data_IF_563307354118
#
_entry.id   IF_563307354118
#
_cell.length_a   1.000
_cell.length_b   1.000
_cell.length_c   1.000
_cell.angle_alpha   90.00
_cell.angle_beta   90.00
_cell.angle_gamma   90.00
#
_symmetry.space_group_name_H-M   'P 1'
#
loop_
_entity.id
_entity.type
_entity.pdbx_description
1 polymer ?
#
# COMPACT_ATOMS: atom_id res chain seq x y z
N UNK A 1 -52.46 10.33 -4.79
CA UNK A 1 -52.17 11.47 -4.26
C UNK A 1 -51.64 11.11 -3.09
N UNK A 2 -50.37 11.60 -2.74
CA UNK A 2 -50.02 11.17 -1.46
C UNK A 2 -49.96 11.86 -0.51
N UNK A 3 -50.35 11.20 0.76
CA UNK A 3 -50.57 11.60 1.76
C UNK A 3 -50.02 13.43 1.75
N UNK A 4 -49.07 13.44 1.55
CA UNK A 4 -48.61 14.78 1.46
C UNK A 4 -48.79 15.73 0.76
N UNK A 5 -48.85 15.73 -0.18
CA UNK A 5 -49.91 16.70 -1.09
C UNK A 5 -51.22 16.75 -0.75
N UNK A 6 -51.60 15.74 -0.12
CA UNK A 6 -52.85 16.24 0.63
C UNK A 6 -53.10 16.97 1.68
N UNK A 7 -51.87 17.50 2.30
CA UNK A 7 -52.18 17.79 3.42
C UNK A 7 -51.01 19.85 3.51
N UNK A 8 -49.88 19.95 2.15
CA UNK A 8 -49.34 20.51 1.69
C UNK A 8 -49.86 21.28 1.00
N UNK A 9 -49.39 22.55 0.66
CA UNK A 9 -49.71 23.38 -0.15
C UNK A 9 -48.74 24.61 -0.38
N UNK A 10 -47.91 24.48 -2.13
CA UNK A 10 -47.04 25.22 -2.33
C UNK A 10 -47.55 25.80 -3.51
N UNK A 11 -47.12 27.00 -3.90
CA UNK A 11 -47.08 28.07 -5.37
C UNK A 11 -45.93 28.50 -5.56
N UNK A 12 -45.67 28.17 -6.67
CA UNK A 12 -44.77 28.01 -7.52
C UNK A 12 -43.21 27.78 -6.82
N UNK A 13 -42.39 28.92 -6.82
CA UNK A 13 -41.51 29.20 -5.87
C UNK A 13 -41.33 29.77 -4.83
N UNK A 14 -42.75 30.64 -4.65
CA UNK A 14 -42.69 31.27 -3.58
C UNK A 14 -43.72 30.38 -2.56
N UNK A 15 -43.03 30.64 -1.51
CA UNK A 15 -43.48 29.64 0.11
C UNK A 15 -43.56 30.47 1.37
N UNK A 16 -44.29 31.58 1.38
CA UNK A 16 -44.64 32.31 2.47
C UNK A 16 -45.29 32.07 3.61
N UNK A 17 -45.92 30.89 3.85
CA UNK A 17 -46.03 30.02 4.83
C UNK A 17 -45.75 28.66 5.23
N UNK A 18 -45.87 27.97 6.35
CA UNK A 18 -45.77 26.73 6.38
C UNK A 18 -45.86 25.79 5.10
N UNK A 19 -45.77 25.10 4.04
CA UNK A 19 -46.48 24.27 3.50
C UNK A 19 -47.51 23.23 3.90
N UNK A 20 -47.37 22.96 4.86
CA UNK A 20 -47.83 21.77 5.89
C UNK A 20 -49.03 22.49 6.58
N UNK A 21 -50.46 22.60 5.79
CA UNK A 21 -51.66 22.91 6.41
C UNK A 21 -52.37 22.67 7.30
N UNK A 22 -52.61 20.98 7.73
CA UNK A 22 -53.24 20.74 9.17
C UNK A 22 -52.84 20.70 9.96
N UNK A 23 -53.01 21.58 11.30
CA UNK A 23 -52.76 21.43 12.01
C UNK A 23 -53.68 20.70 13.40
N UNK A 24 -53.08 20.66 14.32
CA UNK A 24 -53.52 20.02 15.43
C UNK A 24 -54.89 20.06 15.90
N UNK A 25 -55.42 21.60 15.32
CA UNK A 25 -56.98 21.84 16.06
C UNK A 25 -57.93 21.48 14.82
N UNK A 26 -57.29 21.20 13.85
CA UNK A 26 -57.86 20.71 12.08
C UNK A 26 -58.59 18.93 12.63
N UNK A 27 -57.72 18.61 13.55
CA UNK A 27 -57.67 16.98 13.83
C UNK A 27 -58.65 16.93 14.87
N UNK A 28 -58.32 18.22 16.31
CA UNK A 28 -59.06 17.43 17.47
C UNK A 28 -60.35 18.12 17.09
N UNK A 29 -61.03 19.33 15.85
CA UNK A 29 -62.15 19.54 15.91
C UNK A 29 -62.54 18.22 14.69
N UNK A 30 -61.73 17.93 13.84
CA UNK A 30 -62.73 16.47 13.36
C UNK A 30 -63.11 15.19 14.01
N UNK A 31 -62.51 14.76 15.12
CA UNK A 31 -62.41 13.85 15.79
C UNK A 31 -63.93 14.46 16.85
N UNK A 32 -64.02 15.19 17.34
CA UNK A 32 -65.04 15.67 17.98
C UNK A 32 -66.46 15.89 17.53
N UNK A 33 -66.48 15.31 16.09
CA UNK A 33 -67.81 15.85 15.44
C UNK A 33 -68.66 14.43 15.76
N UNK A 34 -69.86 14.69 16.31
CA UNK A 34 -70.55 13.70 16.20
C UNK A 34 -70.50 12.56 14.96
N UNK A 35 -70.16 12.88 13.36
CA UNK A 35 -70.24 12.50 12.39
C UNK A 35 -69.19 11.16 12.78
N UNK A 36 -68.10 11.55 13.13
CA UNK A 36 -66.81 10.81 13.71
C UNK A 36 -67.18 9.84 14.34
N UNK A 37 -68.22 9.87 15.67
CA UNK A 37 -67.69 9.08 16.36
C UNK A 37 -69.36 7.87 15.57
N UNK A 38 -70.39 8.67 15.06
CA UNK A 38 -71.16 7.23 14.91
C UNK A 38 -70.72 6.68 13.29
N UNK A 39 -69.65 7.05 12.57
CA UNK A 39 -68.75 6.74 12.13
C UNK A 39 -67.52 5.44 12.63
N UNK A 40 -67.57 5.72 13.81
CA UNK A 40 -66.52 4.87 14.85
C UNK A 40 -67.20 3.29 15.11
N UNK A 41 -68.48 4.62 15.57
CA UNK A 41 -69.88 3.04 16.15
C UNK A 41 -69.85 2.28 15.02
N UNK A 42 -70.09 2.03 14.06
CA UNK A 42 -70.68 1.72 12.58
C UNK A 42 -69.24 1.12 12.16
N UNK A 43 -67.91 0.98 12.32
CA UNK A 43 -66.59 0.27 12.37
C UNK A 43 -67.17 -0.49 13.90
N UNK A 44 -66.74 -0.40 15.10
CA UNK A 44 -67.14 -1.11 15.71
C UNK A 44 -67.65 -2.44 15.99
N UNK A 45 -69.41 -2.10 15.37
CA UNK A 45 -70.06 -3.12 14.90
C UNK A 45 -69.47 -4.07 14.19
N UNK A 46 -69.10 -4.08 12.81
CA UNK A 46 -68.32 -4.68 12.23
C UNK A 46 -67.34 -5.73 12.94
N UNK A 47 -66.77 -5.31 13.81
CA UNK A 47 -65.82 -6.59 14.46
C UNK A 47 -66.13 -7.34 15.25
N UNK A 48 -65.72 -8.55 15.42
CA UNK A 48 -66.02 -9.21 16.79
C UNK A 48 -65.43 -8.54 18.04
N UNK A 49 -67.22 -8.36 18.51
CA UNK A 49 -67.09 -8.31 19.85
C UNK A 49 -65.91 -8.44 21.29
N UNK A 50 -65.86 -7.55 22.21
CA UNK A 50 -65.26 -8.09 23.48
C UNK A 50 -66.35 -7.15 24.42
N UNK A 51 -66.00 -7.45 26.01
CA UNK A 51 -66.37 -6.89 26.65
C UNK A 51 -65.88 -5.17 26.86
N UNK A 52 -64.98 -4.74 26.64
CA UNK A 52 -63.99 -3.00 26.20
C UNK A 52 -64.79 -3.13 24.91
N UNK A 53 -64.90 -3.07 23.66
CA UNK A 53 -65.43 -2.41 22.76
C UNK A 53 -67.09 -2.50 22.83
N UNK A 54 -67.82 -3.35 23.69
CA UNK A 54 -69.19 -2.92 24.12
C UNK A 54 -69.12 -1.80 24.81
N UNK A 55 -68.11 -1.90 25.74
CA UNK A 55 -68.31 -0.76 26.37
C UNK A 55 -68.07 0.71 25.77
N UNK A 56 -67.26 0.41 24.88
CA UNK A 56 -67.03 1.96 24.52
C UNK A 56 -68.12 2.33 23.12
N UNK A 57 -68.83 1.07 22.53
CA UNK A 57 -69.61 1.89 21.73
C UNK A 57 -70.84 2.23 22.60
N UNK A 58 -71.68 1.46 23.83
CA UNK A 58 -72.23 2.29 24.79
C UNK A 58 -72.00 3.80 25.29
N UNK A 59 -69.98 3.79 25.50
CA UNK A 59 -70.16 5.21 25.94
C UNK A 59 -70.22 6.18 25.13
N UNK A 60 -69.85 5.89 23.51
CA UNK A 60 -70.07 6.93 22.46
C UNK A 60 -72.36 7.05 22.12
N UNK A 61 -72.51 6.07 22.65
CA UNK A 61 -73.93 6.29 21.95
C UNK A 61 -74.15 6.56 22.79
N UNK A 62 -74.18 7.06 24.61
CA UNK A 62 -74.92 7.67 25.51
C UNK A 62 -74.55 9.04 25.48
N UNK A 63 -73.31 9.19 24.85
CA UNK A 63 -72.46 10.78 24.78
C UNK A 63 -73.21 11.54 23.78
N UNK A 64 -73.50 10.77 22.39
CA UNK A 64 -74.02 11.18 21.95
C UNK A 64 -75.63 11.93 22.31
N UNK A 65 -76.34 10.37 23.06
CA UNK A 65 -77.79 10.63 23.18
C UNK A 65 -78.22 11.91 24.27
N UNK A 66 -77.26 12.52 25.00
CA UNK A 66 -77.43 13.18 26.34
C UNK A 66 -76.74 14.32 25.79
N UNK A 67 -75.94 14.55 25.31
CA UNK A 67 -75.49 16.36 24.43
C UNK A 67 -75.62 16.21 22.89
N UNK A 68 -75.58 15.81 21.92
CA UNK A 68 -75.82 16.21 20.97
C UNK A 68 -74.54 16.41 20.37
N UNK A 69 -75.10 17.36 19.00
CA UNK A 69 -73.70 17.76 18.49
C UNK A 69 -72.80 19.01 19.15
N UNK A 70 -73.09 19.32 20.45
CA UNK A 70 -72.52 20.02 21.45
C UNK A 70 -71.50 18.87 22.07
N UNK A 71 -71.61 17.52 21.90
CA UNK A 71 -70.33 16.18 22.78
C UNK A 71 -69.23 16.66 22.26
N UNK A 72 -68.26 17.28 22.91
CA UNK A 72 -66.72 17.06 22.17
C UNK A 72 -66.00 16.11 22.93
N UNK A 73 -65.54 14.85 22.02
CA UNK A 73 -64.83 14.21 23.09
C UNK A 73 -63.68 13.30 21.52
N UNK A 74 -62.85 13.53 22.21
CA UNK A 74 -61.67 12.91 21.67
C UNK A 74 -60.81 11.57 22.60
N UNK A 75 -60.33 10.81 21.55
CA UNK A 75 -59.68 9.52 22.36
C UNK A 75 -58.72 9.24 21.31
N UNK A 76 -58.06 7.92 21.20
CA UNK A 76 -57.11 7.37 20.26
C UNK A 76 -58.03 7.06 18.96
N UNK A 77 -59.51 6.45 18.61
CA UNK A 77 -60.31 6.66 17.52
C UNK A 77 -60.66 7.65 17.07
N UNK A 78 -60.79 8.38 17.45
CA UNK A 78 -61.09 9.94 16.71
C UNK A 78 -60.69 10.48 16.00
N UNK A 79 -59.32 10.63 16.79
CA UNK A 79 -58.17 11.24 16.72
C UNK A 79 -57.64 10.44 15.03
N UNK A 80 -57.10 9.20 15.24
CA UNK A 80 -57.07 8.22 14.21
C UNK A 80 -58.04 8.41 12.76
N UNK A 81 -59.32 8.19 13.48
CA UNK A 81 -60.38 8.30 12.09
C UNK A 81 -60.15 9.76 11.47
N UNK A 82 -59.74 10.72 12.40
CA UNK A 82 -59.87 12.18 11.58
C UNK A 82 -58.05 12.32 10.83
N UNK A 83 -57.33 11.83 11.36
CA UNK A 83 -55.92 11.79 10.76
C UNK A 83 -55.91 11.19 9.62
N UNK A 84 -56.65 10.04 9.54
CA UNK A 84 -56.84 9.25 8.32
C UNK A 84 -57.75 9.84 7.18
N UNK A 85 -58.67 10.37 7.66
CA UNK A 85 -59.92 11.07 6.54
C UNK A 85 -58.84 12.36 5.93
N UNK A 86 -57.80 12.93 6.53
CA UNK A 86 -57.02 13.93 5.86
C UNK A 86 -56.14 13.39 5.30
N UNK A 87 -55.16 12.73 5.85
CA UNK A 87 -54.26 12.11 5.51
C UNK A 87 -54.08 11.24 4.19
N UNK A 88 -55.28 10.36 4.57
CA UNK A 88 -55.49 9.06 3.41
C UNK A 88 -54.31 8.18 3.66
N UNK A 89 -53.51 8.11 4.28
CA UNK A 89 -52.12 7.66 4.88
C UNK A 89 -52.18 6.16 3.72
N UNK A 90 -50.96 5.84 2.95
CA UNK A 90 -50.10 5.04 2.34
C UNK A 90 -49.60 4.05 3.34
N UNK A 91 -49.24 4.52 4.60
CA UNK A 91 -48.55 3.49 5.55
C UNK A 91 -48.76 4.41 6.86
N UNK A 92 -49.75 3.33 7.86
CA UNK A 92 -49.95 3.30 9.05
C UNK A 92 -49.03 1.90 9.75
N UNK A 93 -48.24 3.00 11.03
CA UNK A 93 -47.85 2.28 11.56
C UNK A 93 -48.11 2.32 13.07
N UNK A 94 -48.81 1.15 14.11
CA UNK A 94 -49.21 1.23 15.11
C UNK A 94 -48.53 0.04 16.13
N UNK A 95 -48.00 0.77 17.36
CA UNK A 95 -47.31 -0.38 18.84
C UNK A 95 -48.27 -0.31 19.57
N UNK A 96 -48.66 -1.58 20.03
CA UNK A 96 -49.65 -1.59 20.88
C UNK A 96 -50.91 -2.10 20.28
N UNK A 97 -50.81 -3.27 19.18
CA UNK A 97 -52.41 -3.65 18.52
C UNK A 97 -53.17 -4.18 19.04
N UNK A 98 -52.96 -4.92 20.29
CA UNK A 98 -54.04 -5.69 20.63
C UNK A 98 -54.94 -6.49 19.99
N UNK A 99 -56.24 -6.17 19.57
CA UNK A 99 -57.08 -6.96 19.11
C UNK A 99 -57.65 -5.87 17.58
N UNK A 100 -56.90 -5.21 17.45
CA UNK A 100 -56.50 -4.35 15.99
C UNK A 100 -58.02 -3.30 15.87
N UNK A 101 -58.19 -2.86 17.51
CA UNK A 101 -59.62 -1.90 17.22
C UNK A 101 -59.12 -0.45 15.95
N UNK A 102 -58.00 0.37 16.36
CA UNK A 102 -57.42 1.16 16.21
C UNK A 102 -57.19 1.46 14.80
N UNK A 103 -56.44 0.27 14.69
CA UNK A 103 -56.00 -0.07 13.01
C UNK A 103 -56.98 -0.12 12.20
N UNK A 104 -58.40 -1.14 12.26
CA UNK A 104 -59.73 -1.19 11.95
C UNK A 104 -60.36 0.27 11.69
N UNK A 105 -60.07 1.05 12.36
CA UNK A 105 -61.02 2.42 12.00
C UNK A 105 -60.09 2.98 10.98
N UNK A 106 -58.48 3.24 10.80
CA UNK A 106 -57.98 3.28 9.72
C UNK A 106 -58.37 2.91 8.92
N UNK A 107 -58.15 1.18 8.67
CA UNK A 107 -58.26 0.78 7.96
C UNK A 107 -59.94 0.49 6.49
N UNK A 108 -60.51 0.77 7.64
CA UNK A 108 -61.85 1.28 7.21
C UNK A 108 -62.03 2.56 6.55
N UNK A 109 -61.16 3.50 7.00
CA UNK A 109 -61.15 4.91 6.74
C UNK A 109 -60.33 4.99 5.06
N UNK A 110 -59.14 4.38 5.20
CA UNK A 110 -58.54 3.94 3.86
C UNK A 110 -58.12 2.67 3.65
N UNK A 111 -58.94 1.94 2.67
CA UNK A 111 -59.04 0.50 2.72
C UNK A 111 -57.73 0.41 2.22
N UNK A 112 -57.00 0.95 1.60
CA UNK A 112 -55.51 0.40 0.87
C UNK A 112 -54.17 0.99 1.50
N UNK A 113 -54.66 1.19 2.66
CA UNK A 113 -52.94 1.60 3.55
C UNK A 113 -52.97 0.57 4.00
N UNK A 114 -51.37 0.28 3.93
CA UNK A 114 -50.20 -0.73 4.38
C UNK A 114 -50.20 -0.56 6.11
N UNK A 115 -50.39 -1.73 6.53
CA UNK A 115 -50.42 -1.07 7.73
C UNK A 115 -49.39 -2.24 8.45
N UNK A 116 -48.67 -1.83 9.61
CA UNK A 116 -47.39 -2.11 10.32
C UNK A 116 -47.82 -2.53 11.55
N UNK A 117 -48.12 -3.22 12.47
CA UNK A 117 -48.18 -3.63 13.69
C UNK A 117 -46.96 -4.35 14.33
N UNK A 118 -47.04 -3.64 16.01
CA UNK A 118 -46.40 -4.51 16.74
C UNK A 118 -46.65 -4.97 17.87
N UNK A 119 -46.29 -5.92 18.05
CA UNK A 119 -47.27 -6.37 19.74
C UNK A 119 -46.42 -7.18 19.85
N UNK A 120 -46.67 -7.62 21.64
CA UNK A 120 -45.81 -8.84 22.33
C UNK A 120 -47.33 -9.65 22.41
N UNK A 121 -48.33 -9.71 21.82
CA UNK A 121 -49.45 -10.73 22.21
C UNK A 121 -49.85 -11.66 23.47
N UNK A 122 -49.50 -10.66 24.82
CA UNK A 122 -49.56 -11.33 26.10
C UNK A 122 -50.66 -11.43 26.13
N UNK A 123 -51.27 -12.49 26.55
CA UNK A 123 -52.24 -13.70 26.91
C UNK A 123 -52.87 -12.93 28.11
N UNK A 124 -54.37 -12.86 28.27
CA UNK A 124 -55.11 -12.50 29.13
C UNK A 124 -54.65 -10.67 30.07
N UNK A 125 -54.21 -10.17 28.89
CA UNK A 125 -53.39 -8.45 28.87
C UNK A 125 -54.56 -7.74 29.55
N UNK A 126 -54.79 -6.85 30.68
CA UNK A 126 -55.65 -6.24 31.42
C UNK A 126 -56.59 -7.21 31.53
N UNK A 127 -56.55 -8.61 31.91
CA UNK A 127 -57.78 -9.06 31.64
C UNK A 127 -59.06 -9.54 30.56
N UNK A 128 -58.42 -8.91 29.08
CA UNK A 128 -58.75 -9.18 27.92
C UNK A 128 -58.01 -10.14 27.23
N UNK A 129 -58.65 -11.18 26.75
CA UNK A 129 -58.06 -12.17 25.57
C UNK A 129 -57.33 -11.46 24.65
N UNK A 130 -55.81 -11.48 24.58
CA UNK A 130 -55.33 -10.94 22.81
C UNK A 130 -55.10 -11.87 22.37
N UNK A 131 -55.66 -12.10 21.15
CA UNK A 131 -55.62 -13.57 20.05
C UNK A 131 -54.99 -13.21 19.19
N UNK A 132 -54.21 -12.38 19.25
CA UNK A 132 -52.68 -12.61 17.98
C UNK A 132 -52.95 -12.29 16.26
N UNK A 133 -52.06 -12.09 15.81
CA UNK A 133 -52.00 -11.65 14.58
C UNK A 133 -53.38 -12.19 13.64
N UNK A 134 -53.47 -13.10 13.67
CA UNK A 134 -54.50 -14.17 12.61
C UNK A 134 -56.09 -13.51 12.89
N UNK A 135 -56.36 -13.03 14.50
CA UNK A 135 -57.61 -12.58 14.66
C UNK A 135 -57.44 -11.14 13.93
N UNK A 136 -56.68 -10.42 14.44
CA UNK A 136 -56.14 -8.94 13.68
C UNK A 136 -57.07 -9.01 12.16
N UNK A 137 -55.84 -9.59 11.45
CA UNK A 137 -56.14 -10.18 10.05
C UNK A 137 -57.84 -10.24 9.67
N UNK A 138 -58.12 -11.06 10.49
CA UNK A 138 -59.76 -11.35 10.13
C UNK A 138 -60.81 -9.54 10.65
N UNK A 139 -60.09 -9.17 11.16
CA UNK A 139 -60.83 -7.89 11.71
C UNK A 139 -60.73 -6.55 10.50
N UNK A 140 -59.46 -6.71 10.45
CA UNK A 140 -59.51 -5.94 8.89
C UNK A 140 -59.89 -6.44 7.70
N UNK A 141 -60.07 -7.57 7.71
CA UNK A 141 -60.91 -8.18 6.68
C UNK A 141 -62.66 -7.67 6.50
N UNK A 142 -62.82 -7.69 7.84
CA UNK A 142 -64.29 -7.38 8.32
C UNK A 142 -64.53 -6.13 7.87
N UNK A 143 -63.77 -5.23 7.86
CA UNK A 143 -64.14 -3.53 7.79
C UNK A 143 -63.49 -3.48 6.12
N UNK A 144 -63.14 -4.57 5.33
CA UNK A 144 -62.99 -3.98 4.47
C UNK A 144 -61.53 -3.86 3.66
N UNK A 145 -60.70 -4.07 4.98
CA UNK A 145 -58.85 -3.64 4.23
C UNK A 145 -58.53 -4.85 2.83
N UNK A 146 -57.84 -3.78 2.04
CA UNK A 146 -57.39 -4.06 0.85
C UNK A 146 -56.20 -3.78 0.61
N UNK A 147 -55.12 -2.77 1.89
CA UNK A 147 -53.32 -2.90 1.81
C UNK A 147 -52.99 -4.01 2.06
N UNK A 148 -51.78 -3.70 2.39
CA UNK A 148 -50.83 -5.22 3.16
C UNK A 148 -51.08 -4.46 4.55
N UNK A 149 -50.65 -5.94 5.29
CA UNK A 149 -50.97 -5.54 6.76
C UNK A 149 -50.07 -6.85 7.09
N UNK A 150 -48.77 -6.37 7.96
CA UNK A 150 -47.84 -7.20 8.28
C UNK A 150 -47.43 -6.62 9.66
N UNK A 151 -47.48 -8.08 10.69
CA UNK A 151 -47.08 -7.97 12.42
C UNK A 151 -45.93 -8.37 13.15
N UNK A 152 -45.12 -7.91 13.39
CA UNK A 152 -44.24 -7.91 13.88
C UNK A 152 -44.14 -8.60 15.72
N UNK A 153 -44.29 -9.54 15.75
CA UNK A 153 -44.45 -10.22 17.78
C UNK A 153 -42.90 -10.06 18.37
N UNK A 154 -43.01 -9.46 18.96
CA UNK A 154 -42.40 -9.42 20.56
C UNK A 154 -42.36 -7.72 21.02
N UNK A 155 -41.27 -7.40 21.82
CA UNK A 155 -40.85 -6.35 22.79
C UNK A 155 -40.49 -5.07 21.31
N UNK A 156 -41.02 -4.12 21.11
CA UNK A 156 -40.89 -2.94 20.63
C UNK A 156 -39.82 -2.35 20.82
N UNK A 157 -39.30 -1.93 21.81
CA UNK A 157 -37.78 -1.86 21.94
C UNK A 157 -36.47 -2.52 21.14
N UNK A 158 -36.94 -4.02 20.75
CA UNK A 158 -35.84 -4.65 19.53
C UNK A 158 -36.57 -4.56 18.34
N UNK A 159 -37.69 -4.63 18.53
CA UNK A 159 -38.52 -5.27 16.66
C UNK A 159 -38.71 -3.85 15.91
N UNK A 160 -38.76 -2.94 16.74
CA UNK A 160 -39.19 -1.77 16.23
C UNK A 160 -37.93 -1.02 15.24
N UNK A 161 -36.47 -0.56 15.96
CA UNK A 161 -35.03 -0.64 15.36
C UNK A 161 -35.03 -1.73 13.83
N UNK A 162 -35.37 -3.23 15.02
CA UNK A 162 -34.71 -4.13 13.75
C UNK A 162 -35.26 -4.22 12.70
N UNK A 163 -36.92 -3.64 12.70
CA UNK A 163 -37.78 -3.16 11.73
C UNK A 163 -37.32 -2.46 10.64
N UNK A 164 -37.05 -1.37 11.16
CA UNK A 164 -36.30 -0.03 10.06
C UNK A 164 -34.98 -0.19 10.03
N UNK A 165 -34.29 -1.11 10.61
CA UNK A 165 -32.90 -1.23 9.85
C UNK A 165 -33.33 -2.03 8.68
N UNK A 166 -34.20 -2.91 8.46
CA UNK A 166 -34.56 -3.82 7.34
C UNK A 166 -34.67 -2.69 5.98
N UNK A 167 -35.57 -1.85 6.53
CA UNK A 167 -36.80 -0.96 6.02
C UNK A 167 -36.22 0.74 5.83
N UNK A 168 -34.46 0.77 5.73
CA UNK A 168 -34.10 2.42 6.12
C UNK A 168 -35.24 3.21 5.10
N UNK A 169 -36.02 2.83 4.21
CA UNK A 169 -36.46 3.89 2.98
C UNK A 169 -37.99 3.84 3.47
N UNK A 170 -38.30 2.97 4.51
CA UNK A 170 -39.56 2.99 4.78
C UNK A 170 -40.25 3.95 5.68
N UNK A 171 -41.23 4.83 5.36
CA UNK A 171 -41.90 6.19 6.41
C UNK A 171 -43.27 6.03 6.22
N UNK A 172 -43.16 6.90 7.09
CA UNK A 172 -45.11 6.58 7.35
C UNK A 172 -45.75 7.46 7.65
N UNK A 173 -47.01 7.38 7.02
CA UNK A 173 -48.28 8.67 7.56
C UNK A 173 -48.53 9.20 8.46
N UNK A 174 -49.60 7.99 9.49
CA UNK A 174 -49.30 8.05 10.26
C UNK A 174 -48.81 7.05 11.50
N UNK A 175 -48.54 7.03 12.64
CA UNK A 175 -48.26 6.28 13.41
C UNK A 175 -48.83 6.56 15.01
N UNK A 176 -49.10 5.10 15.47
CA UNK A 176 -49.72 4.93 17.29
C UNK A 176 -48.60 4.44 17.92
N UNK A 177 -48.78 5.20 18.88
CA UNK A 177 -48.06 4.33 19.84
C UNK A 177 -48.99 4.25 21.55
N UNK A 178 -48.99 2.80 21.66
CA UNK A 178 -50.06 2.32 22.45
C UNK A 178 -49.63 0.80 23.05
N UNK A 179 -48.51 0.88 23.34
CA UNK A 179 -47.37 -0.49 23.55
C UNK A 179 -46.96 -0.65 25.39
N UNK A 180 -46.38 0.03 25.62
CA UNK A 180 -45.50 -0.09 26.71
C UNK A 180 -46.23 1.04 27.69
N UNK A 181 -46.96 0.86 28.95
CA UNK A 181 -47.58 2.14 29.50
C UNK A 181 -46.61 2.38 30.57
N UNK A 182 -45.37 1.51 30.22
CA UNK A 182 -43.76 2.55 31.66
C UNK A 182 -43.38 3.91 30.73
N UNK A 183 -43.05 4.97 31.73
CA UNK A 183 -42.39 6.16 31.39
C UNK A 183 -41.50 5.82 30.39
N UNK A 184 -40.57 5.35 30.65
CA UNK A 184 -38.86 5.05 29.86
C UNK A 184 -39.32 3.97 28.63
N UNK A 185 -40.74 3.09 28.54
CA UNK A 185 -40.93 2.06 27.64
C UNK A 185 -41.56 3.38 26.64
N UNK A 186 -42.96 3.97 26.78
CA UNK A 186 -43.10 5.41 26.11
C UNK A 186 -42.43 5.89 25.53
N UNK A 187 -41.73 6.19 26.20
CA UNK A 187 -40.22 7.63 25.55
C UNK A 187 -39.46 6.87 24.65
N UNK A 188 -38.88 5.30 25.11
CA UNK A 188 -38.27 4.78 23.60
C UNK A 188 -38.95 4.07 22.58
N UNK A 189 -40.40 3.68 22.59
CA UNK A 189 -41.42 3.57 21.69
C UNK A 189 -41.79 4.92 20.43
N UNK A 190 -41.94 6.39 21.50
CA UNK A 190 -42.04 7.39 20.29
C UNK A 190 -40.89 8.01 20.12
N UNK A 191 -39.76 7.71 20.64
CA UNK A 191 -38.11 8.42 20.08
C UNK A 191 -37.98 7.30 19.29
N UNK A 192 -37.91 6.07 18.78
CA UNK A 192 -37.34 4.94 17.73
C UNK A 192 -38.45 5.29 16.85
N UNK A 193 -39.81 5.79 16.71
CA UNK A 193 -40.61 5.71 15.40
C UNK A 193 -40.76 7.68 14.86
N UNK A 194 -40.28 8.29 15.20
CA UNK A 194 -40.27 10.08 15.31
C UNK A 194 -39.12 9.79 14.36
N UNK A 195 -38.37 9.46 13.70
CA UNK A 195 -36.88 9.29 12.58
C UNK A 195 -38.25 8.98 11.29
N UNK A 196 -38.81 8.24 11.22
CA UNK A 196 -39.69 7.59 10.36
C UNK A 196 -41.19 8.24 10.18
N UNK A 197 -41.59 9.18 10.90
CA UNK A 197 -42.66 9.59 10.39
C UNK A 197 -42.78 10.65 9.73
N UNK A 198 -43.28 10.72 8.28
CA UNK A 198 -43.28 12.01 7.35
C UNK A 198 -43.56 13.29 7.72
N UNK A 199 -42.74 14.22 6.86
CA UNK A 199 -43.21 15.64 6.85
C UNK A 199 -44.80 15.72 6.53
N UNK A 200 -45.61 16.53 7.55
CA UNK A 200 -47.15 16.35 7.26
C UNK A 200 -47.70 15.28 8.06
N UNK A 201 -46.94 14.28 7.97
CA UNK A 201 -47.63 13.47 9.06
C UNK A 201 -47.95 13.07 10.45
N UNK A 202 -48.96 12.17 11.01
CA UNK A 202 -49.39 12.73 12.27
C UNK A 202 -48.84 11.39 13.25
N UNK A 203 -48.69 11.31 14.68
CA UNK A 203 -48.18 11.02 15.75
C UNK A 203 -49.60 10.67 16.60
N UNK A 204 -49.90 9.83 17.11
CA UNK A 204 -51.15 9.64 18.13
C UNK A 204 -49.95 8.49 19.14
N UNK A 205 -50.56 9.14 20.40
CA UNK A 205 -50.26 8.63 21.49
C UNK A 205 -51.50 8.48 22.69
N UNK A 206 -51.92 7.41 23.28
CA UNK A 206 -52.44 7.41 23.80
C UNK A 206 -52.70 7.19 25.79
N UNK A 207 -53.64 6.86 26.39
CA UNK A 207 -53.61 6.70 27.73
C UNK A 207 -52.92 8.09 28.78
N UNK A 208 -52.14 9.19 27.96
CA UNK A 208 -51.96 10.33 29.11
C UNK A 208 -52.51 11.00 29.98
N UNK A 209 -54.05 10.28 30.31
CA UNK A 209 -54.75 10.74 31.19
C UNK A 209 -55.02 9.47 32.08
N UNK A 210 -54.47 8.65 31.94
CA UNK A 210 -54.87 6.96 32.43
C UNK A 210 -54.15 7.16 33.71
N UNK A 211 -55.30 7.02 34.80
CA UNK A 211 -55.08 7.02 36.49
C UNK A 211 -53.91 5.96 37.10
N UNK A 212 -53.78 4.94 36.07
CA UNK A 212 -52.25 3.64 36.62
C UNK A 212 -51.35 4.84 35.95
N UNK A 213 -51.45 5.53 34.65
CA UNK A 213 -49.81 5.84 34.26
C UNK A 213 -50.01 7.04 34.02
N UNK A 214 -50.09 7.93 34.91
CA UNK A 214 -50.08 9.63 35.22
C UNK A 214 -48.82 10.26 34.55
N UNK A 215 -47.67 9.22 34.11
CA UNK A 215 -46.14 9.81 33.71
C UNK A 215 -46.35 10.11 32.26
N UNK A 216 -47.21 9.42 31.36
CA UNK A 216 -47.68 9.01 30.00
C UNK A 216 -47.76 10.74 29.42
N UNK A 217 -48.55 12.06 30.09
CA UNK A 217 -48.49 12.88 29.42
C UNK A 217 -47.40 13.56 29.95
N UNK A 218 -46.33 13.19 30.93
CA UNK A 218 -44.82 14.03 30.67
C UNK A 218 -43.93 13.15 30.28
N UNK A 219 -43.89 11.99 29.37
CA UNK A 219 -43.32 11.27 28.79
C UNK A 219 -43.59 12.04 27.14
N UNK A 220 -45.00 12.52 26.96
CA UNK A 220 -45.14 13.47 25.75
C UNK A 220 -44.92 14.70 25.40
N UNK A 221 -44.89 15.36 26.70
CA UNK A 221 -44.57 16.17 27.14
C UNK A 221 -43.13 17.00 26.89
N UNK A 222 -42.05 15.94 27.18
CA UNK A 222 -40.70 16.20 27.50
C UNK A 222 -40.33 15.70 25.73
N UNK A 223 -40.92 14.85 25.02
CA UNK A 223 -40.29 14.44 24.07
C UNK A 223 -40.56 15.16 22.42
N UNK A 224 -42.44 15.79 22.84
CA UNK A 224 -43.29 16.18 21.25
C UNK A 224 -43.34 17.75 21.90
N UNK A 225 -43.40 17.79 23.19
CA UNK A 225 -44.38 19.03 23.63
C UNK A 225 -43.49 20.50 23.68
N UNK A 226 -42.50 19.88 23.34
CA UNK A 226 -40.54 21.03 23.53
C UNK A 226 -40.28 20.98 22.16
N UNK A 227 -40.56 19.70 21.27
CA UNK A 227 -40.32 19.32 19.86
C UNK A 227 -40.50 20.65 18.82
N UNK A 228 -39.61 21.24 18.43
CA UNK A 228 -39.84 22.29 17.14
C UNK A 228 -40.75 22.00 16.23
N UNK A 229 -40.12 20.65 15.79
CA UNK A 229 -40.87 19.95 14.57
C UNK A 229 -41.92 19.82 14.54
N UNK A 230 -42.99 19.58 15.86
CA UNK A 230 -43.72 19.65 15.89
C UNK A 230 -44.92 20.45 16.26
N UNK A 231 -45.97 20.23 15.99
CA UNK A 231 -47.47 20.76 16.55
C UNK A 231 -47.97 19.74 17.44
N UNK A 232 -47.86 20.41 18.78
CA UNK A 232 -48.90 19.00 19.64
C UNK A 232 -49.62 19.56 20.07
N UNK A 233 -51.13 18.39 20.63
CA UNK A 233 -52.33 19.06 20.98
C UNK A 233 -52.59 17.77 22.24
N UNK A 234 -53.19 17.80 22.95
CA UNK A 234 -53.54 17.18 24.11
C UNK A 234 -55.13 17.15 24.35
N UNK A 235 -55.61 16.06 24.05
CA UNK A 235 -57.45 15.93 25.07
C UNK A 235 -57.21 15.63 26.20
N UNK A 236 -57.22 15.89 27.32
CA UNK A 236 -57.30 15.23 28.82
C UNK A 236 -58.47 15.20 29.62
N UNK A 237 -59.83 16.26 29.16
CA UNK A 237 -60.69 16.11 29.59
C UNK A 237 -61.55 15.30 29.95
N UNK A 238 -61.63 14.15 29.45
CA UNK A 238 -62.87 12.55 29.65
C UNK A 238 -61.96 12.02 29.07
N UNK A 239 -62.25 10.69 29.91
CA UNK A 239 -61.76 9.38 29.28
C UNK A 239 -60.20 8.97 29.86
N UNK A 240 -59.35 8.38 29.28
CA UNK A 240 -57.70 8.52 29.48
C UNK A 240 -57.00 8.98 28.87
N UNK A 241 -57.48 9.89 27.77
CA UNK A 241 -56.95 11.27 27.24
C UNK A 241 -55.95 10.84 26.27
N UNK A 242 -55.73 11.61 25.60
CA UNK A 242 -55.04 11.29 23.88
C UNK A 242 -54.52 12.51 23.81
N UNK A 243 -52.84 12.24 23.30
CA UNK A 243 -52.07 13.09 22.93
C UNK A 243 -51.77 12.60 21.21
N UNK A 244 -51.83 14.06 20.43
CA UNK A 244 -51.28 13.40 19.45
C UNK A 244 -50.42 15.19 18.57
N UNK A 245 -49.86 14.35 17.68
CA UNK A 245 -49.08 15.68 17.06
C UNK A 245 -48.92 15.68 15.79
N UNK A 246 -48.67 16.74 14.69
CA UNK A 246 -48.92 17.08 13.29
C UNK A 246 -47.10 17.26 13.12
N UNK A 247 -46.02 16.61 12.47
CA UNK A 247 -44.58 16.58 11.94
C UNK A 247 -44.54 18.08 11.00
N UNK A 248 -44.30 18.94 11.58
CA UNK A 248 -44.06 20.19 10.62
C UNK A 248 -42.33 20.08 9.68
N UNK A 249 -42.64 20.61 8.64
CA UNK A 249 -41.19 21.18 8.05
C UNK A 249 -41.00 21.77 9.21
N UNK A 250 -40.46 21.71 10.33
CA UNK A 250 -39.22 22.74 10.54
C UNK A 250 -38.37 22.94 9.41
N UNK A 251 -37.86 24.21 9.22
CA UNK A 251 -36.32 24.47 8.61
C UNK A 251 -35.83 23.98 8.20
N UNK A 252 -35.37 23.07 6.80
CA UNK A 252 -33.91 22.67 6.70
C UNK A 252 -32.97 23.69 7.74
N UNK A 253 -32.28 23.07 8.90
CA UNK A 253 -31.78 23.45 9.58
C UNK A 253 -30.07 24.24 9.19
N UNK A 254 -30.51 24.84 8.30
CA UNK A 254 -29.55 25.92 7.89
C UNK A 254 -28.50 25.93 8.68
N UNK A 255 -28.53 26.40 10.06
CA UNK A 255 -27.47 26.49 11.24
C UNK A 255 -26.92 24.93 11.18
N UNK A 256 -26.92 23.70 11.37
CA UNK A 256 -27.08 22.60 11.49
C UNK A 256 -25.85 22.14 9.88
N UNK A 257 -26.67 22.61 9.16
CA UNK A 257 -25.88 22.06 7.62
C UNK A 257 -25.16 22.95 7.39
N UNK A 258 -25.11 24.36 7.78
CA UNK A 258 -23.83 25.45 7.88
C UNK A 258 -23.02 25.20 8.99
N UNK A 259 -23.04 24.78 10.16
CA UNK A 259 -21.99 24.04 10.86
C UNK A 259 -21.41 22.68 10.62
N UNK A 260 -22.20 21.65 9.79
CA UNK A 260 -21.76 20.64 9.31
C UNK A 260 -20.48 21.03 7.95
N UNK A 261 -21.29 21.91 7.23
CA UNK A 261 -20.78 22.65 5.55
C UNK A 261 -19.53 23.10 6.44
N UNK A 262 -19.57 24.16 7.44
CA UNK A 262 -18.24 24.96 8.38
C UNK A 262 -17.32 24.01 9.09
N UNK A 263 -17.10 22.52 9.33
CA UNK A 263 -16.67 21.85 9.74
C UNK A 263 -15.85 21.06 9.09
N UNK A 264 -16.51 20.60 7.65
CA UNK A 264 -16.00 20.09 6.68
C UNK A 264 -15.40 20.83 5.82
N UNK A 265 -15.72 22.64 5.35
CA UNK A 265 -14.40 23.35 4.81
C UNK A 265 -13.28 23.37 5.67
N UNK A 266 -13.29 23.45 7.26
CA UNK A 266 -12.61 23.63 7.84
C UNK A 266 -11.02 22.79 7.84
N UNK A 267 -11.77 21.25 7.89
CA UNK A 267 -11.04 20.20 7.27
C UNK A 267 -10.81 20.20 6.15
N UNK A 268 -11.16 20.54 5.18
CA UNK A 268 -10.79 20.67 3.86
C UNK A 268 -9.99 21.43 4.04
N UNK A 269 -9.50 22.77 4.14
CA UNK A 269 -8.84 23.70 4.41
C UNK A 269 -7.53 23.28 4.78
N UNK A 270 -7.60 22.73 5.75
CA UNK A 270 -6.93 22.67 6.50
C UNK A 270 -5.83 20.62 5.96
N UNK A 271 -6.63 20.32 5.09
CA UNK A 271 -6.13 19.06 4.32
C UNK A 271 -5.01 19.65 2.94
N UNK A 272 -6.27 20.82 2.55
CA UNK A 272 -5.22 21.58 1.22
C UNK A 272 -3.84 22.39 1.54
N UNK A 273 -4.05 22.82 3.28
CA UNK A 273 -2.72 23.43 3.92
C UNK A 273 -1.96 22.67 3.98
N UNK A 274 -1.73 21.07 4.46
CA UNK A 274 -0.82 20.30 4.60
C UNK A 274 -0.41 19.73 3.36
N UNK A 275 -0.96 19.18 2.11
CA UNK A 275 -0.86 19.04 0.84
C UNK A 275 -0.13 19.94 -0.09
N UNK A 276 -0.64 21.53 0.30
CA UNK A 276 0.96 22.53 -0.29
C UNK A 276 1.89 21.92 0.55
N UNK A 277 2.06 22.06 1.96
CA UNK A 277 3.33 21.94 2.34
C UNK A 277 3.87 20.76 2.24
N UNK A 278 3.29 19.40 1.99
CA UNK A 278 4.00 18.34 1.20
C UNK A 278 4.06 19.13 -0.39
N UNK A 279 3.67 19.70 -0.73
CA UNK A 279 4.12 19.75 -2.64
C UNK A 279 5.40 20.28 -2.43
N UNK A 280 5.80 21.29 -1.17
CA UNK A 280 6.42 22.73 -1.37
C UNK A 280 8.05 21.74 -0.92
N UNK A 281 7.50 20.53 0.08
CA UNK A 281 8.74 19.88 -0.17
C UNK A 281 9.19 18.77 -0.78
N UNK A 282 8.37 18.55 -1.69
CA UNK A 282 8.51 17.52 -2.80
C UNK A 282 9.31 18.34 -3.81
N UNK A 283 8.84 20.00 -3.96
CA UNK A 283 9.69 20.54 -4.76
C UNK A 283 10.82 20.92 -4.59
N UNK A 284 11.43 21.05 -3.05
CA UNK A 284 12.70 21.04 -2.81
C UNK A 284 13.55 19.78 -2.89
N UNK A 285 13.12 18.83 -2.72
CA UNK A 285 13.70 17.50 -2.87
C UNK A 285 14.11 17.86 -4.32
N UNK A 286 12.97 17.87 -5.38
CA UNK A 286 13.36 17.55 -6.64
C UNK A 286 14.23 18.57 -7.18
N UNK A 287 14.31 20.01 -6.80
CA UNK A 287 15.57 20.58 -7.01
C UNK A 287 16.61 20.44 -6.77
N UNK A 288 16.81 19.91 -5.51
CA UNK A 288 18.00 19.17 -4.79
C UNK A 288 18.63 18.00 -5.34
N UNK A 289 17.74 17.40 -6.07
CA UNK A 289 18.04 15.87 -7.43
C UNK A 289 18.72 16.72 -8.38
N UNK A 290 18.09 17.73 -9.17
CA UNK A 290 18.47 18.12 -10.30
C UNK A 290 20.07 18.79 -9.98
N UNK A 291 20.15 19.32 -9.01
CA UNK A 291 21.81 20.00 -8.68
C UNK A 291 22.59 18.67 -8.60
N UNK A 292 22.44 17.78 -7.61
CA UNK A 292 22.91 16.12 -7.66
C UNK A 292 23.18 16.02 -8.95
N UNK A 293 22.41 15.39 -10.02
CA UNK A 293 22.29 15.27 -11.02
C UNK A 293 23.50 15.76 -12.22
N UNK A 294 23.55 17.27 -12.21
CA UNK A 294 24.42 17.96 -12.32
C UNK A 294 25.69 18.11 -12.37
N UNK A 295 25.61 17.60 -10.43
CA UNK A 295 27.18 17.80 -10.08
C UNK A 295 28.06 15.93 -10.63
N UNK A 296 27.08 15.38 -10.63
CA UNK A 296 27.21 13.78 -10.93
C UNK A 296 27.78 13.66 -12.94
N UNK A 297 27.35 14.71 -13.54
CA UNK A 297 27.56 14.72 -14.76
C UNK A 297 28.83 15.29 -15.01
N UNK A 298 29.15 16.44 -14.84
CA UNK A 298 30.20 17.38 -14.25
C UNK A 298 31.24 16.26 -13.98
N UNK A 299 31.42 15.31 -13.14
CA UNK A 299 32.44 14.62 -12.25
C UNK A 299 32.18 13.40 -13.35
N UNK A 300 31.22 13.26 -14.02
CA UNK A 300 31.57 12.29 -15.46
C UNK A 300 32.41 12.74 -16.29
N UNK A 301 32.32 14.01 -16.68
CA UNK A 301 32.42 14.48 -17.92
C UNK A 301 34.30 14.64 -17.84
N UNK A 302 34.46 14.37 -16.66
CA UNK A 302 35.72 15.41 -16.01
C UNK A 302 36.85 14.01 -15.86
N UNK A 303 35.92 12.93 -15.50
CA UNK A 303 36.64 11.20 -15.48
C UNK A 303 36.56 10.37 -16.98
N UNK A 304 36.25 11.06 -17.88
CA UNK A 304 35.93 11.13 -18.90
C UNK A 304 37.09 11.40 -19.90
N UNK A 305 37.71 12.58 -19.58
CA UNK A 305 38.60 13.80 -19.51
C UNK A 305 39.66 13.12 -19.60
N UNK A 306 39.96 13.02 -17.87
CA UNK A 306 41.20 12.20 -16.92
C UNK A 306 41.54 10.52 -17.98
N UNK A 307 40.40 9.48 -18.11
CA UNK A 307 40.61 8.36 -18.58
C UNK A 307 41.46 8.53 -20.39
N UNK A 308 40.54 9.37 -21.20
CA UNK A 308 41.52 10.30 -22.26
C UNK A 308 42.66 10.29 -22.07
N UNK A 309 43.09 11.57 -21.45
CA UNK A 309 44.45 11.56 -21.09
C UNK A 309 45.42 10.56 -20.57
N UNK A 310 44.64 9.67 -20.12
CA UNK A 310 45.83 8.27 -19.56
C UNK A 310 46.02 7.50 -20.95
N UNK A 311 44.95 7.03 -21.57
CA UNK A 311 44.86 6.43 -22.67
C UNK A 311 45.75 6.89 -23.87
N UNK A 312 45.84 8.19 -24.12
CA UNK A 312 46.72 8.86 -24.86
C UNK A 312 48.59 8.84 -24.48
N UNK A 313 48.45 9.05 -23.19
CA UNK A 313 49.38 8.45 -22.46
C UNK A 313 50.25 7.35 -22.63
N UNK A 314 49.58 6.43 -22.43
CA UNK A 314 49.63 4.91 -22.31
C UNK A 314 50.19 4.34 -23.79
N UNK A 315 49.26 5.03 -24.74
CA UNK A 315 50.13 4.56 -26.31
C UNK A 315 51.13 5.39 -26.61
N UNK A 316 51.24 6.76 -26.67
CA UNK A 316 52.88 7.57 -26.35
C UNK A 316 53.95 6.47 -25.68
N UNK A 317 53.87 6.36 -25.13
CA UNK A 317 54.98 5.43 -24.18
C UNK A 317 55.05 3.70 -24.97
N UNK A 318 53.49 3.11 -25.13
CA UNK A 318 53.50 2.09 -25.79
C UNK A 318 54.65 2.11 -27.08
N UNK A 319 54.06 3.49 -27.71
CA UNK A 319 54.74 3.40 -29.44
C UNK A 319 56.28 3.74 -28.87
N UNK A 320 56.57 4.50 -27.49
CA UNK A 320 58.18 4.75 -27.75
C UNK A 320 58.98 3.66 -27.13
N UNK A 321 58.53 2.72 -26.41
CA UNK A 321 58.96 1.43 -26.08
C UNK A 321 59.34 0.36 -27.06
N UNK A 322 58.30 0.82 -28.24
CA UNK A 322 58.70 -0.29 -29.29
C UNK A 322 59.86 0.13 -30.32
N UNK A 323 59.72 1.86 -30.40
CA UNK A 323 60.86 2.13 -31.05
C UNK A 323 62.30 1.79 -30.87
N UNK A 324 62.23 1.65 -29.26
CA UNK A 324 63.27 1.16 -28.33
C UNK A 324 63.65 -0.23 -28.75
N UNK A 325 62.87 -0.91 -28.50
CA UNK A 325 62.82 -2.49 -29.01
C UNK A 325 63.44 -2.53 -30.34
N UNK A 326 62.90 -2.16 -31.20
CA UNK A 326 63.08 -2.26 -32.82
C UNK A 326 64.63 -1.15 -33.08
N UNK A 327 65.11 -0.69 -32.37
CA UNK A 327 66.55 0.15 -32.11
C UNK A 327 67.48 -0.76 -31.28
N UNK A 328 66.99 -1.79 -30.51
CA UNK A 328 67.58 -2.63 -29.88
C UNK A 328 67.96 -4.25 -30.46
N UNK A 329 67.45 -4.26 -31.58
CA UNK A 329 67.20 -5.44 -32.24
C UNK A 329 68.31 -5.05 -33.63
N UNK A 330 68.03 -3.72 -33.72
CA UNK A 330 68.79 -3.56 -35.43
C UNK A 330 70.06 -3.62 -34.50
N UNK A 331 70.62 -3.22 -33.61
CA UNK A 331 71.83 -3.30 -32.96
C UNK A 331 72.48 -4.74 -32.65
N UNK A 332 71.03 -5.68 -32.21
CA UNK A 332 71.65 -6.64 -31.37
C UNK A 332 72.33 -7.55 -33.21
N UNK A 333 71.28 -7.61 -34.13
CA UNK A 333 71.69 -7.63 -35.44
C UNK A 333 73.05 -7.46 -36.14
N UNK A 334 73.56 -6.07 -35.68
CA UNK A 334 74.98 -5.77 -36.51
C UNK A 334 76.06 -6.25 -35.54
N UNK A 335 75.95 -6.31 -34.31
CA UNK A 335 76.66 -7.49 -33.81
C UNK A 335 76.64 -8.78 -33.84
N UNK A 336 75.82 -9.29 -34.44
CA UNK A 336 75.35 -10.38 -35.01
C UNK A 336 76.60 -10.62 -36.04
N UNK A 337 76.58 -9.54 -36.84
CA UNK A 337 77.10 -9.57 -38.11
C UNK A 337 78.34 -8.97 -37.84
N UNK A 338 78.80 -8.57 -36.64
CA UNK A 338 80.47 -8.19 -36.63
C UNK A 338 80.89 -10.06 -35.74
N UNK A 339 80.18 -10.34 -35.23
CA UNK A 339 80.72 -11.42 -34.34
C UNK A 339 81.02 -12.68 -35.63
N UNK A 340 80.23 -12.77 -36.59
CA UNK A 340 80.10 -13.56 -37.54
C UNK A 340 80.97 -13.71 -38.20
N UNK A 341 81.73 -11.80 -38.20
CA UNK A 341 83.14 -11.17 -39.42
C UNK A 341 84.41 -11.98 -38.56
N UNK A 342 84.26 -12.21 -37.48
CA UNK A 342 84.97 -12.19 -36.38
C UNK A 342 85.19 -14.07 -35.85
N UNK A 343 84.39 -14.87 -36.31
CA UNK A 343 84.84 -15.80 -36.30
C UNK A 343 85.16 -16.28 -37.82
N UNK A 344 85.06 -15.82 -38.59
CA UNK A 344 85.62 -16.40 -40.05
C UNK A 344 86.84 -15.63 -40.00
N UNK A 345 87.16 -14.22 -39.25
CA UNK A 345 88.63 -14.43 -39.72
C UNK A 345 89.38 -14.77 -38.89
N UNK A 346 88.68 -15.29 -37.04
CA UNK A 346 89.61 -16.91 -36.28
C UNK A 346 89.62 -17.77 -36.79
N UNK A 347 89.03 -18.19 -37.51
CA UNK A 347 88.94 -19.46 -38.44
C UNK A 347 89.99 -19.73 -39.53
N UNK A 348 90.16 -18.51 -39.88
CA UNK A 348 91.33 -18.06 -41.29
C UNK A 348 92.76 -17.94 -40.67
N UNK A 349 92.87 -17.64 -39.46
CA UNK A 349 94.38 -17.31 -38.16
C UNK A 349 94.56 -18.78 -37.81
N UNK A 350 93.97 -19.41 -37.25
CA UNK A 350 93.82 -20.73 -37.08
C UNK A 350 94.20 -21.53 -38.35
N UNK A 351 93.74 -21.50 -39.38
CA UNK A 351 94.78 -22.17 -40.60
C UNK A 351 95.77 -21.66 -41.17
N UNK A 352 96.26 -20.67 -40.81
CA UNK A 352 97.49 -20.06 -41.03
C UNK A 352 98.00 -19.90 -40.38
N UNK A 353 98.21 -20.49 -38.23
CA UNK A 353 99.04 -21.21 -37.39
C UNK A 353 99.10 -22.78 -37.64
N UNK A 354 98.08 -23.62 -38.12
CA UNK A 354 98.44 -24.71 -38.82
C UNK A 354 99.44 -24.76 -40.25
N UNK A 355 99.41 -23.78 -40.66
CA UNK A 355 100.32 -24.08 -42.04
C UNK A 355 101.87 -23.59 -41.43
N UNK A 356 101.64 -22.93 -40.08
CA UNK A 356 103.31 -22.24 -39.90
C UNK A 356 103.77 -23.42 -38.95
N UNK A 357 102.83 -24.31 -38.07
CA UNK A 357 103.35 -25.43 -37.65
C UNK A 357 103.87 -26.87 -38.29
N UNK A 358 103.29 -26.85 -39.67
CA UNK A 358 103.48 -27.41 -40.52
C UNK A 358 104.77 -27.22 -40.55
N UNK A 359 105.20 -26.35 -41.28
CA UNK A 359 106.48 -25.75 -42.17
C UNK A 359 107.11 -25.66 -40.88
N UNK A 360 107.42 -25.47 -39.47
CA UNK A 360 108.15 -25.47 -38.74
C UNK A 360 108.53 -27.24 -38.43
N UNK A 361 107.79 -27.42 -38.39
CA UNK A 361 108.08 -29.06 -38.01
C UNK A 361 108.96 -29.57 -39.37
N UNK A 362 108.78 -29.26 -40.69
CA UNK A 362 109.68 -29.47 -41.66
C UNK A 362 111.15 -28.84 -41.43
N UNK A 363 111.07 -27.77 -41.02
CA UNK A 363 112.25 -27.72 -40.88
C UNK A 363 113.00 -27.98 -39.27
N UNK A 364 112.13 -28.21 -38.83
CA UNK A 364 112.92 -29.23 -37.35
C UNK A 364 113.36 -30.33 -38.10
N UNK A 365 112.99 -31.05 -38.87
CA UNK A 365 113.24 -32.56 -39.51
C UNK A 365 114.24 -32.07 -40.85
N UNK A 366 114.62 -31.42 -41.16
CA UNK A 366 116.09 -30.77 -42.23
C UNK A 366 117.09 -30.44 -41.34
N UNK A 367 116.70 -29.89 -39.61
CA UNK A 367 117.61 -29.46 -38.65
C UNK A 367 118.35 -30.65 -38.41
N UNK A 368 117.25 -31.69 -38.29
CA UNK A 368 117.80 -33.14 -37.74
C UNK A 368 118.60 -33.55 -38.79
N UNK A 369 118.30 -33.49 -39.83
CA UNK A 369 119.15 -34.33 -41.02
C UNK A 369 120.48 -33.46 -41.10
N UNK A 370 120.67 -32.51 -40.91
CA UNK A 370 121.99 -31.83 -40.72
C UNK A 370 122.90 -31.88 -39.49
N UNK A 371 122.02 -32.30 -38.49
CA UNK A 371 123.00 -32.58 -37.43
C UNK A 371 123.43 -34.10 -37.49
N UNK A 372 122.49 -34.93 -37.94
CA UNK A 372 122.80 -36.20 -38.19
C UNK A 372 124.30 -35.91 -39.31
N UNK A 373 123.89 -35.58 -40.41
CA UNK A 373 125.37 -35.11 -41.13
C UNK A 373 126.55 -34.50 -40.75
N UNK A 374 126.29 -33.35 -40.13
CA UNK A 374 127.63 -32.71 -38.96
C UNK A 374 127.98 -33.99 -37.79
N UNK A 375 127.25 -34.95 -37.93
CA UNK A 375 127.53 -35.82 -36.62
C UNK A 375 128.60 -36.76 -37.45
N UNK A 376 127.92 -36.98 -38.48
CA UNK A 376 129.10 -38.08 -39.33
C UNK A 376 129.96 -37.57 -40.05
N UNK A 377 130.05 -36.18 -40.69
CA UNK A 377 131.52 -35.63 -40.78
C UNK A 377 132.73 -35.31 -39.68
N UNK A 378 132.35 -35.35 -38.18
CA UNK A 378 132.58 -34.99 -37.12
C UNK A 378 133.48 -36.49 -36.89
N UNK A 379 132.75 -37.58 -36.97
CA UNK A 379 133.16 -39.27 -36.99
C UNK A 379 134.55 -39.77 -37.76
N UNK A 380 133.74 -38.91 -39.32
CA UNK A 380 135.29 -38.73 -40.03
C UNK A 380 135.98 -38.16 -39.93
N UNK A 381 135.97 -36.78 -39.35
CA UNK A 381 137.10 -35.45 -38.80
C UNK A 381 138.37 -36.74 -38.19
N UNK A 382 137.60 -37.06 -36.90
CA UNK A 382 138.15 -37.67 -35.82
C UNK A 382 139.19 -38.59 -36.05
N UNK A 383 138.65 -39.73 -36.86
CA UNK A 383 139.29 -41.09 -37.41
C UNK A 383 140.44 -40.13 -38.04
N UNK A 384 140.48 -39.14 -38.91
CA UNK A 384 142.03 -38.33 -39.64
C UNK A 384 143.02 -37.95 -38.54
N UNK A 385 142.20 -37.05 -37.63
CA UNK A 385 143.19 -36.67 -36.70
C UNK A 385 143.96 -37.73 -35.95
N UNK A 386 143.29 -38.90 -35.29
CA UNK A 386 143.80 -39.94 -35.03
C UNK A 386 144.67 -40.58 -35.81
N UNK A 387 144.71 -40.98 -36.90
CA UNK A 387 145.73 -41.26 -38.11
C UNK A 387 146.68 -39.97 -37.76
N UNK A 388 146.90 -39.29 -37.58
CA UNK A 388 147.58 -37.77 -37.74
C UNK A 388 148.56 -37.68 -36.44
N UNK A 389 147.54 -38.26 -35.01
CA UNK A 389 148.32 -38.44 -34.21
C UNK A 389 149.47 -40.04 -34.58
N UNK A 390 148.80 -40.77 -34.89
CA UNK A 390 149.75 -41.98 -35.16
C UNK A 390 150.91 -41.76 -35.79
N UNK A 391 150.76 -40.89 -37.05
CA UNK A 391 151.49 -40.71 -38.09
C UNK A 391 152.91 -39.95 -36.93
N UNK A 392 152.51 -38.71 -36.17
CA UNK A 392 153.33 -38.03 -35.19
C UNK A 392 154.02 -38.68 -34.37
N UNK A 393 153.50 -39.76 -33.68
CA UNK A 393 154.28 -40.43 -32.91
C UNK A 393 155.22 -41.70 -33.21
N UNK A 394 154.88 -42.33 -34.57
CA UNK A 394 155.81 -42.74 -35.56
C UNK A 394 157.28 -41.94 -36.09
N UNK A 395 156.68 -40.76 -36.33
CA UNK A 395 157.64 -39.48 -36.43
C UNK A 395 158.98 -39.73 -35.02
N UNK A 396 157.86 -39.33 -34.04
CA UNK A 396 158.80 -38.73 -32.72
C UNK A 396 160.01 -40.15 -32.79
N UNK A 397 159.61 -41.56 -32.41
CA UNK A 397 159.68 -42.73 -32.49
C UNK A 397 161.02 -42.55 -33.78
N UNK A 398 160.89 -42.22 -34.44
CA UNK A 398 162.00 -42.40 -35.41
C UNK A 398 163.32 -40.97 -35.24
N UNK A 399 163.07 -39.58 -34.66
CA UNK A 399 163.53 -38.70 -34.32
C UNK A 399 164.34 -39.47 -33.00
N UNK A 400 163.83 -39.74 -31.96
CA UNK A 400 164.37 -40.56 -30.48
C UNK A 400 165.78 -41.82 -31.48
N UNK A 401 165.54 -42.40 -32.61
CA UNK A 401 166.67 -43.90 -33.06
C UNK A 401 167.56 -42.82 -33.76
N UNK A 402 167.23 -41.64 -34.34
CA UNK A 402 168.29 -40.78 -35.32
C UNK A 402 169.03 -40.10 -33.69
N UNK A 403 168.61 -39.42 -32.42
CA UNK A 403 169.48 -39.11 -31.83
C UNK A 403 170.34 -39.75 -31.20
N UNK A 404 169.65 -41.32 -30.98
CA UNK A 404 170.80 -42.22 -30.11
C UNK A 404 171.95 -42.69 -30.96
N UNK A 405 171.72 -42.56 -32.17
CA UNK A 405 172.56 -42.91 -33.51
C UNK A 405 173.41 -41.82 -32.81
N UNK A 406 173.37 -40.67 -32.97
CA UNK A 406 174.05 -39.75 -33.01
C UNK A 406 175.09 -39.49 -32.21
N UNK A 407 174.46 -40.11 -30.58
CA UNK A 407 175.46 -39.81 -29.35
C UNK A 407 176.29 -41.04 -29.44
N UNK A 408 175.89 -42.30 -30.43
CA UNK A 408 176.89 -43.59 -30.57
C UNK A 408 178.05 -43.04 -31.15
N UNK A 409 177.87 -42.36 -32.19
CA UNK A 409 179.15 -41.94 -33.47
C UNK A 409 179.88 -41.11 -32.49
N UNK A 410 179.61 -39.86 -31.77
CA UNK A 410 180.25 -38.85 -30.94
C UNK A 410 181.24 -39.67 -29.77
N UNK A 411 180.67 -40.88 -29.03
CA UNK A 411 181.60 -41.37 -28.20
C UNK A 411 182.78 -42.38 -28.81
N UNK A 412 182.50 -42.75 -30.55
CA UNK A 412 183.76 -43.79 -31.10
C UNK A 412 184.64 -43.20 -31.69
N UNK A 413 184.81 -41.57 -31.92
CA UNK A 413 185.86 -40.84 -32.09
C UNK A 413 187.08 -40.60 -30.70
N UNK A 414 186.66 -40.63 -29.72
CA UNK A 414 187.65 -40.53 -28.27
C UNK A 414 188.68 -41.20 -28.14
N UNK A 415 188.85 -42.81 -28.74
CA UNK A 415 189.24 -43.73 -28.42
C UNK A 415 190.60 -44.30 -29.31
N UNK A 416 190.88 -43.68 -30.86
CA UNK A 416 191.87 -44.10 -31.89
C UNK A 416 192.75 -43.07 -32.12
N UNK A 417 194.04 -42.50 -31.55
CA UNK A 417 195.52 -42.88 -31.50
C UNK A 417 196.54 -41.89 -31.37
N UNK A 418 197.04 -43.00 -30.49
CA UNK A 418 198.18 -42.87 -30.46
C UNK A 418 199.21 -43.72 -30.66
N UNK A 419 199.78 -43.89 -31.42
CA UNK A 419 201.25 -44.59 -31.48
C UNK A 419 201.67 -44.47 -33.28
N UNK A 420 202.92 -43.81 -33.36
CA UNK A 420 203.55 -43.53 -34.49
C UNK A 420 204.41 -42.29 -34.75
#
# INVERSE_FOLDING_TARGET
>A
MNAIESVSFHFGDYQWLNPIQIGTTTLKNKGSQISTITHIINVLHQLQGDDYTTFMERFYESGIERFGEHWGYNDQLTILYAAATFLKPENYLEIGVFRGRSMSVVAHTTPTCNMYGFDMWIDNYSGLQNPGTAFVESQLQRVGHQGQASFTSGNSKETVPAFFERNPDLFFDLITVDGDHSEEGAKIDIENVLPRLKVGGVLVFDDISHPQFPWLERAWDDLIGKNPDFVSEKYTEVGHGVAFAVRRSTHIKLDQVNEDLFNRLTQLTTQIRNLNAEQQIVHTILVAKEEYEDSLNKALVAKDQYTQTLQSTIETQTKALEETVTAKDTYIDSLQETLSTKETYEASLQELIKTREDYASSLQDALVHKDEYITSLSTVLQAREDELVHAKEYISSLESHLQKLQDYINASENNNSSQG
#
